data_IF_244947169664
#
_entry.id   IF_244947169664
#
_cell.length_a   1.000
_cell.length_b   1.000
_cell.length_c   1.000
_cell.angle_alpha   90.00
_cell.angle_beta   90.00
_cell.angle_gamma   90.00
#
_symmetry.space_group_name_H-M   'P 1'
#
loop_
_entity.id
_entity.type
_entity.pdbx_description
1 polymer ?
#
# COMPACT_ATOMS: atom_id res chain seq x y z
N UNK A 1 10.52 -14.11 -7.55
CA UNK A 1 10.56 -13.60 -8.76
C UNK A 1 8.89 -12.21 -8.34
N UNK A 2 9.08 -11.23 -7.90
CA UNK A 2 8.06 -10.39 -8.26
C UNK A 2 7.72 -10.22 -9.38
N UNK A 3 5.80 -10.04 -9.63
CA UNK A 3 5.90 -10.14 -11.19
C UNK A 3 4.91 -8.61 -11.42
N UNK A 4 4.63 -8.25 -10.42
CA UNK A 4 3.74 -7.04 -10.49
C UNK A 4 3.67 -6.31 -8.93
N UNK A 5 3.83 -5.55 -9.10
CA UNK A 5 3.54 -4.66 -7.38
C UNK A 5 2.39 -3.34 -7.71
N UNK A 6 2.20 -3.12 -6.45
CA UNK A 6 1.17 -1.59 -6.20
C UNK A 6 1.65 -0.70 -5.22
N UNK A 7 2.31 0.06 -5.63
CA UNK A 7 2.34 1.33 -4.91
C UNK A 7 1.67 2.16 -4.19
N UNK A 8 1.46 2.57 -2.58
CA UNK A 8 0.48 3.49 -2.27
C UNK A 8 1.42 4.31 -1.28
N UNK A 9 0.99 5.11 -1.73
CA UNK A 9 1.16 6.67 -1.60
C UNK A 9 0.46 7.63 -0.80
N UNK A 10 0.70 7.90 0.78
CA UNK A 10 0.53 9.18 1.64
C UNK A 10 1.07 10.31 1.17
N UNK A 11 -0.13 11.45 1.29
CA UNK A 11 0.35 12.86 0.37
C UNK A 11 0.86 13.32 2.07
N UNK A 12 1.34 14.48 1.61
CA UNK A 12 2.58 14.97 2.78
C UNK A 12 1.68 15.66 4.32
N UNK A 13 0.78 15.45 4.23
CA UNK A 13 0.28 15.52 5.65
C UNK A 13 0.19 14.14 6.31
N UNK A 14 0.93 12.93 5.82
CA UNK A 14 0.97 11.68 6.33
C UNK A 14 1.88 11.72 7.25
N UNK A 15 1.88 11.13 8.77
CA UNK A 15 2.47 10.94 9.67
C UNK A 15 3.16 9.48 9.42
N UNK A 16 4.63 8.88 9.75
CA UNK A 16 4.85 7.60 10.00
C UNK A 16 4.00 6.60 10.52
N UNK A 17 3.58 7.03 11.62
CA UNK A 17 1.92 6.25 12.32
C UNK A 17 1.12 6.27 11.67
N UNK A 18 0.52 7.00 10.61
CA UNK A 18 -0.41 6.88 9.89
C UNK A 18 0.26 5.06 8.62
N UNK A 19 1.80 5.03 8.22
CA UNK A 19 1.73 4.25 7.18
C UNK A 19 2.05 2.63 8.22
N UNK A 20 2.42 2.95 9.15
CA UNK A 20 2.19 1.42 10.39
C UNK A 20 0.94 1.20 10.55
N UNK A 21 0.28 2.50 10.82
CA UNK A 21 -1.46 1.87 10.59
C UNK A 21 -1.77 1.29 9.20
N UNK A 22 -2.03 1.94 8.22
CA UNK A 22 -2.45 1.40 6.79
C UNK A 22 -1.84 0.30 6.75
N UNK A 23 -0.83 -0.17 7.08
CA UNK A 23 0.33 -1.16 6.67
C UNK A 23 -0.28 -2.38 7.80
N UNK A 24 -0.85 -2.13 8.92
CA UNK A 24 -1.41 -3.31 9.38
C UNK A 24 -3.21 -3.39 9.69
N UNK A 25 -3.77 -2.18 9.15
CA UNK A 25 -5.13 -2.32 8.01
C UNK A 25 -5.09 -3.65 6.90
N UNK A 26 -4.22 -2.99 6.16
CA UNK A 26 -3.95 -3.80 4.99
C UNK A 26 -3.73 -5.59 5.13
N UNK A 27 -2.98 -5.74 6.42
CA UNK A 27 -2.21 -7.14 6.73
C UNK A 27 -3.69 -7.71 7.15
N UNK A 28 -4.85 -7.23 8.00
CA UNK A 28 -5.77 -7.68 8.50
C UNK A 28 -6.99 -7.99 7.63
N UNK A 29 -6.97 -7.28 6.54
CA UNK A 29 -7.95 -6.79 5.21
C UNK A 29 -7.89 -8.65 4.77
N UNK A 30 -9.43 -9.27 5.24
CA UNK A 30 -9.56 -10.60 5.18
C UNK A 30 -9.27 -11.09 3.75
N UNK A 31 -9.50 -10.15 2.27
CA UNK A 31 -9.46 -10.69 1.02
C UNK A 31 -7.62 -10.36 0.68
N UNK A 32 -6.90 -9.91 1.19
CA UNK A 32 -5.35 -9.30 1.44
C UNK A 32 -4.99 -10.54 2.33
N UNK A 33 -5.46 -10.63 3.37
CA UNK A 33 -4.77 -11.68 4.70
C UNK A 33 -4.81 -13.21 4.17
N UNK A 34 -6.03 -13.42 3.12
CA UNK A 34 -5.45 -14.87 2.53
C UNK A 34 -4.51 -14.81 1.76
N UNK A 35 -3.94 -13.97 0.21
CA UNK A 35 -3.00 -13.86 -0.26
C UNK A 35 -1.82 -14.47 0.22
N UNK A 36 -1.83 -13.34 1.80
CA UNK A 36 -0.41 -13.34 2.59
C UNK A 36 -0.65 -14.53 2.75
N UNK A 37 -1.43 -15.12 3.49
CA UNK A 37 -1.62 -16.63 3.94
C UNK A 37 -0.80 -17.51 3.36
N UNK A 38 -1.30 -17.02 1.69
CA UNK A 38 -0.46 -18.34 0.48
C UNK A 38 0.58 -17.81 -0.07
N UNK A 39 1.23 -16.97 0.78
CA UNK A 39 2.56 -16.32 -0.10
C UNK A 39 2.45 -16.01 -1.50
N UNK A 40 1.34 -15.55 -1.83
CA UNK A 40 0.45 -15.04 -3.41
C UNK A 40 0.50 -12.88 -3.15
N UNK A 41 1.08 -13.12 -2.00
CA UNK A 41 0.92 -11.34 -1.84
C UNK A 41 2.51 -10.74 -0.52
N UNK A 42 2.25 -10.19 -1.09
CA UNK A 42 3.29 -9.59 0.01
C UNK A 42 3.49 -7.91 0.14
N UNK A 43 3.40 -7.43 1.41
CA UNK A 43 3.31 -6.04 1.52
C UNK A 43 4.53 -6.01 2.88
N UNK A 44 5.31 -4.66 1.93
CA UNK A 44 6.46 -4.18 2.78
C UNK A 44 6.46 -2.38 2.63
N UNK A 45 6.88 -2.11 4.27
CA UNK A 45 6.59 -0.33 4.02
C UNK A 45 8.33 0.09 3.11
N UNK A 46 8.54 1.15 2.26
CA UNK A 46 9.98 1.78 1.91
C UNK A 46 9.76 3.27 1.70
N UNK A 47 11.06 3.41 2.09
CA UNK A 47 11.55 4.70 2.44
C UNK A 47 11.51 5.25 0.43
N UNK A 48 10.90 6.22 0.81
CA UNK A 48 11.16 6.95 -0.73
C UNK A 48 12.38 7.28 -1.12
N UNK A 49 13.71 6.74 -0.47
CA UNK A 49 14.97 7.59 -1.07
C UNK A 49 15.45 7.44 -2.32
N UNK A 50 14.98 7.04 -3.44
CA UNK A 50 15.44 6.12 -4.25
C UNK A 50 14.83 7.54 -5.32
N UNK A 51 14.18 8.32 -5.38
CA UNK A 51 13.69 9.73 -6.12
C UNK A 51 14.69 10.69 -6.28
N UNK A 52 15.32 11.31 -6.73
CA UNK A 52 16.18 11.94 -7.01
C UNK A 52 15.57 13.41 -7.10
N UNK A 53 15.39 13.98 -5.89
CA UNK A 53 15.06 15.33 -5.81
C UNK A 53 13.64 15.48 -4.89
N UNK A 54 13.37 14.64 -4.51
CA UNK A 54 12.40 14.98 -3.31
C UNK A 54 12.70 16.05 -2.37
N UNK A 55 11.73 17.08 -1.99
CA UNK A 55 11.98 18.12 -1.10
C UNK A 55 12.28 17.34 0.39
N UNK A 56 12.74 17.56 1.53
CA UNK A 56 13.45 17.22 2.49
C UNK A 56 12.07 16.68 3.53
N UNK A 57 11.46 15.41 3.28
CA UNK A 57 10.44 14.81 4.34
C UNK A 57 10.33 13.32 3.74
N UNK A 58 10.58 12.58 4.72
CA UNK A 58 10.61 11.05 4.98
C UNK A 58 9.40 10.76 4.22
N UNK A 59 9.11 10.60 3.45
CA UNK A 59 8.00 9.78 2.12
C UNK A 59 8.55 8.44 2.69
N UNK A 60 7.18 7.81 3.23
CA UNK A 60 7.36 6.07 3.65
C UNK A 60 6.64 6.01 1.99
N UNK A 61 6.83 5.06 1.87
CA UNK A 61 5.52 4.24 0.86
C UNK A 61 4.98 2.94 0.92
N UNK A 62 3.83 2.46 1.01
CA UNK A 62 3.56 0.93 1.19
C UNK A 62 3.84 -0.04 -0.30
N UNK A 63 4.12 -0.66 -0.14
CA UNK A 63 4.65 -2.24 -1.29
C UNK A 63 3.62 -2.99 -1.33
N UNK A 64 2.28 -3.66 -2.26
CA UNK A 64 2.43 -4.69 -2.22
C UNK A 64 2.94 -5.22 -3.18
N UNK A 65 3.26 -6.62 -3.18
CA UNK A 65 4.43 -7.38 -4.01
C UNK A 65 3.31 -8.39 -4.36
N UNK A 66 2.24 -8.58 -5.82
CA UNK A 66 1.85 -9.94 -6.21
C UNK A 66 2.90 -10.78 -6.80
N UNK A 67 2.46 -11.81 -6.17
CA UNK A 67 3.97 -12.80 -5.72
C UNK A 67 2.78 -14.62 -6.73
N UNK A 68 4.14 -15.28 -7.33
CA UNK A 68 3.67 -16.40 -7.52
C UNK A 68 3.10 -16.62 -8.78
N UNK A 69 2.99 -18.07 -9.74
CA UNK A 69 2.71 -18.08 -11.19
C UNK A 69 1.09 -17.27 -11.41
N UNK A 70 -0.20 -17.55 -10.31
CA UNK A 70 -1.35 -16.82 -10.92
C UNK A 70 -1.13 -15.09 -10.83
N UNK A 71 -0.15 -14.62 -10.19
CA UNK A 71 -0.10 -13.26 -10.01
C UNK A 71 -0.98 -12.35 -11.17
N UNK A 72 -0.53 -12.49 -12.63
CA UNK A 72 -1.24 -12.04 -13.73
C UNK A 72 -2.71 -12.12 -13.81
N UNK A 73 -3.19 -12.72 -13.17
CA UNK A 73 -4.55 -13.56 -12.97
C UNK A 73 -5.52 -12.67 -12.13
N UNK A 74 -4.97 -12.39 -11.09
CA UNK A 74 -5.29 -11.70 -9.60
C UNK A 74 -5.10 -10.52 -9.72
N UNK A 75 -4.62 -10.01 -10.29
CA UNK A 75 -3.62 -8.64 -10.37
C UNK A 75 -4.74 -7.54 -9.86
N UNK A 76 -5.43 -7.57 -10.69
CA UNK A 76 -6.47 -6.52 -11.04
C UNK A 76 -7.48 -6.76 -10.05
N UNK A 77 -8.07 -7.69 -9.18
CA UNK A 77 -8.87 -7.96 -8.35
C UNK A 77 -7.72 -7.34 -7.01
N UNK A 78 -6.70 -7.55 -6.87
CA UNK A 78 -5.35 -7.24 -5.59
C UNK A 78 -5.92 -5.48 -6.25
N UNK A 79 -5.52 -4.99 -6.95
CA UNK A 79 -5.78 -3.60 -7.06
C UNK A 79 -6.54 -2.85 -6.58
N UNK A 80 -7.83 -3.32 -7.03
CA UNK A 80 -9.46 -2.85 -6.82
C UNK A 80 -9.58 -3.18 -5.07
N UNK A 81 -9.07 -4.30 -4.45
CA UNK A 81 -8.85 -4.63 -2.84
C UNK A 81 -8.12 -3.81 -2.24
N UNK A 82 -7.16 -3.24 -2.71
CA UNK A 82 -6.06 -2.56 -1.65
C UNK A 82 -6.62 -0.81 -1.91
N UNK A 83 -7.75 -0.58 -3.19
CA UNK A 83 -8.28 0.82 -3.23
C UNK A 83 -9.65 1.05 -2.27
N UNK A 84 -10.11 -0.45 -2.25
CA UNK A 84 -11.08 -0.07 -1.59
C UNK A 84 -11.12 -0.15 -0.16
N UNK A 85 -9.82 -0.84 0.26
CA UNK A 85 -9.30 -1.00 1.48
C UNK A 85 -8.82 0.57 2.43
N UNK A 86 -8.00 1.11 1.13
CA UNK A 86 -7.40 2.46 1.77
C UNK A 86 -8.40 3.47 2.02
N UNK A 87 -9.64 3.06 1.07
CA UNK A 87 -10.65 3.72 1.34
C UNK A 87 -10.95 3.31 2.34
N UNK A 88 -11.46 2.80 3.03
CA UNK A 88 -12.38 1.86 3.80
C UNK A 88 -11.45 2.58 5.21
N UNK A 89 -10.06 2.54 5.25
CA UNK A 89 -8.82 2.57 6.44
C UNK A 89 -9.30 4.23 6.85
N UNK A 90 -9.33 5.24 4.98
CA UNK A 90 -9.35 6.70 5.09
C UNK A 90 -10.96 7.14 6.38
N UNK A 91 -11.80 6.51 6.04
CA UNK A 91 -13.21 6.65 6.25
C UNK A 91 -13.21 6.54 7.49
N UNK A 92 -12.64 5.27 8.20
CA UNK A 92 -12.27 4.73 9.43
C UNK A 92 -11.74 5.95 10.59
N UNK A 93 -10.53 6.13 9.70
CA UNK A 93 -9.78 7.46 10.42
C UNK A 93 -10.53 8.58 10.88
N UNK A 94 -11.34 9.17 9.59
CA UNK A 94 -11.93 10.67 9.93
C UNK A 94 -12.94 10.38 11.00
N UNK A 95 -13.32 9.28 11.29
CA UNK A 95 -14.53 9.05 12.37
C UNK A 95 -13.73 8.54 13.73
N UNK A 96 -12.53 8.33 13.72
CA UNK A 96 -11.57 7.78 15.15
C UNK A 96 -10.66 9.02 15.94
N UNK A 97 -10.41 10.05 14.53
CA UNK A 97 -9.30 10.93 14.92
C UNK A 97 -10.02 12.28 14.28
N UNK A 98 -9.45 13.33 15.42
CA UNK A 98 -9.62 14.66 14.89
C UNK A 98 -8.83 14.79 13.45
N UNK A 99 -9.30 15.08 12.52
CA UNK A 99 -8.39 15.52 11.22
C UNK A 99 -9.28 14.70 10.05
N UNK A 100 -8.64 15.48 8.89
CA UNK A 100 -8.85 15.25 7.69
C UNK A 100 -7.73 13.78 6.91
N UNK A 101 -8.02 12.69 6.88
CA UNK A 101 -7.58 11.42 6.75
C UNK A 101 -6.18 12.19 5.48
N UNK A 102 -4.98 11.52 5.45
CA UNK A 102 -4.09 12.29 4.47
C UNK A 102 -4.12 11.36 3.14
N UNK A 103 -4.41 12.09 2.12
CA UNK A 103 -4.45 12.02 0.68
C UNK A 103 -3.60 10.70 0.84
N UNK A 104 -4.17 9.33 -0.48
CA UNK A 104 -3.38 7.91 -0.55
C UNK A 104 -3.89 7.81 -1.86
N UNK A 105 -2.91 7.80 -3.03
CA UNK A 105 -2.66 7.39 -4.19
C UNK A 105 -2.30 5.65 -4.20
N UNK A 106 -3.19 5.12 -5.10
CA UNK A 106 -3.22 3.48 -5.67
C UNK A 106 -2.64 2.95 -6.72
N UNK A 107 -1.71 3.27 -7.00
CA UNK A 107 -0.60 2.67 -7.95
C UNK A 107 -0.24 1.66 -8.49
N UNK A 108 -0.44 1.02 -9.76
CA UNK A 108 -0.05 -0.52 -9.92
C UNK A 108 1.33 0.01 -10.53
N UNK A 109 2.38 -0.49 -10.06
CA UNK A 109 3.90 -0.64 -10.47
C UNK A 109 4.75 -1.75 -11.18
N UNK A 110 4.96 -1.19 -11.32
CA UNK A 110 6.32 -2.78 -12.14
C UNK A 110 7.48 -2.55 -10.66
N UNK A 111 7.59 -4.04 -10.29
CA UNK A 111 8.67 -4.42 -9.22
C UNK A 111 9.99 -3.91 -9.26
N UNK A 112 10.54 -3.89 -10.42
CA UNK A 112 12.00 -3.61 -11.13
C UNK A 112 12.21 -2.11 -11.74
N UNK A 113 10.96 -0.91 -11.43
CA UNK A 113 11.82 0.14 -11.50
C UNK A 113 12.39 0.78 -10.35
N UNK A 114 13.93 0.44 -10.77
CA UNK A 114 14.75 0.47 -10.16
C UNK A 114 15.23 2.38 -10.26
#
# INVERSE_FOLDING_TARGET
MVTRGIRIRLGQAARESDIGALHKWLEREKPLAELIRTDQLRIDERSRTDEAGAPMGIGMDIVVAVTGGAAGAIFQGVVDQVRRSVDAWRANRRQVEDGEPPEADVEPVRPDDR
#
